data_IF_418616539334
#
_entry.id   IF_418616539334
#
_cell.length_a   1.000
_cell.length_b   1.000
_cell.length_c   1.000
_cell.angle_alpha   90.00
_cell.angle_beta   90.00
_cell.angle_gamma   90.00
#
_symmetry.space_group_name_H-M   'P 1'
#
loop_
_entity.id
_entity.type
_entity.pdbx_description
1 polymer ?
#
# COMPACT_ATOMS: atom_id res chain seq x y z
N UNK A 1 -24.68 5.66 3.23
CA UNK A 1 -23.77 4.59 2.53
C UNK A 1 -24.23 5.14 1.15
N UNK A 2 -22.71 5.61 0.76
CA UNK A 2 -23.08 5.36 -0.63
C UNK A 2 -22.52 3.97 -1.34
N UNK A 3 -22.84 4.31 -2.78
CA UNK A 3 -22.71 3.09 -3.52
C UNK A 3 -21.28 3.06 -3.79
N UNK A 4 -20.95 1.89 -3.87
CA UNK A 4 -19.85 1.11 -3.62
C UNK A 4 -18.07 2.29 -4.71
N UNK A 5 -18.81 2.46 -6.14
CA UNK A 5 -17.93 3.39 -6.94
C UNK A 5 -17.81 4.67 -6.55
N UNK A 6 -18.91 5.31 -5.99
CA UNK A 6 -18.79 6.77 -5.33
C UNK A 6 -17.84 6.74 -4.23
N UNK A 7 -18.01 6.00 -3.01
CA UNK A 7 -17.38 5.52 -1.68
C UNK A 7 -15.38 5.72 -2.27
N UNK A 8 -14.97 4.78 -3.55
CA UNK A 8 -14.19 4.38 -3.64
C UNK A 8 -13.26 5.65 -4.42
N UNK A 9 -14.14 6.31 -5.28
CA UNK A 9 -13.67 7.76 -5.51
C UNK A 9 -13.42 9.13 -4.56
N UNK A 10 -14.20 9.15 -3.49
CA UNK A 10 -14.20 9.94 -2.42
C UNK A 10 -12.63 9.33 -1.51
N UNK A 11 -12.46 8.68 -1.84
CA UNK A 11 -11.26 7.62 -1.22
C UNK A 11 -10.35 8.25 -1.71
N UNK A 12 -10.30 8.16 -3.15
CA UNK A 12 -8.50 8.42 -3.98
C UNK A 12 -8.65 9.84 -3.52
N UNK A 13 -9.68 10.69 -3.72
CA UNK A 13 -10.11 12.37 -3.37
C UNK A 13 -9.27 12.76 -1.81
N UNK A 14 -9.71 11.87 -0.72
CA UNK A 14 -9.15 12.20 0.55
C UNK A 14 -7.91 11.25 0.44
N UNK A 15 -7.09 10.38 -0.17
CA UNK A 15 -5.79 9.99 -0.12
C UNK A 15 -4.78 10.96 -0.76
N UNK A 16 -5.17 12.00 -1.59
CA UNK A 16 -4.63 12.54 -1.85
C UNK A 16 -4.72 14.22 -1.25
N UNK A 17 -5.28 14.49 -0.24
CA UNK A 17 -5.67 15.38 0.52
C UNK A 17 -4.78 14.69 1.60
N UNK A 18 -4.78 13.85 2.27
CA UNK A 18 -3.82 12.87 3.42
C UNK A 18 -2.48 13.28 2.98
N UNK A 19 -2.16 13.02 1.55
CA UNK A 19 -0.97 12.36 0.92
C UNK A 19 -0.11 14.40 1.23
N UNK A 20 -1.05 15.10 0.90
CA UNK A 20 -0.93 17.02 1.19
C UNK A 20 -0.52 17.56 2.34
N UNK A 21 -1.33 16.77 3.62
CA UNK A 21 -1.24 17.01 4.92
C UNK A 21 0.41 16.65 5.59
N UNK A 22 0.34 14.95 5.02
CA UNK A 22 1.40 14.25 5.41
C UNK A 22 2.72 15.30 4.78
N UNK A 23 2.66 15.21 3.54
CA UNK A 23 3.67 16.46 3.33
C UNK A 23 4.14 17.61 3.53
N UNK A 24 3.08 18.30 3.98
CA UNK A 24 3.46 20.05 4.94
C UNK A 24 3.72 19.75 6.32
N UNK A 25 3.64 18.29 6.69
CA UNK A 25 4.12 18.29 8.00
C UNK A 25 5.41 17.16 8.09
N UNK A 26 6.27 17.46 7.14
CA UNK A 26 7.79 16.53 6.68
C UNK A 26 7.59 15.43 6.63
N UNK A 27 6.28 14.45 6.84
CA UNK A 27 6.65 13.61 6.55
C UNK A 27 6.92 12.74 5.20
N UNK A 28 7.62 11.88 5.12
CA UNK A 28 8.49 11.51 3.96
C UNK A 28 7.53 10.01 3.09
N UNK A 29 6.90 9.78 3.55
CA UNK A 29 6.55 8.44 3.15
C UNK A 29 4.71 8.25 4.02
N UNK A 30 4.39 7.20 3.07
CA UNK A 30 2.81 6.96 3.68
C UNK A 30 2.71 5.77 2.66
N UNK A 31 2.49 4.43 3.78
CA UNK A 31 2.12 3.37 3.27
C UNK A 31 0.39 3.08 3.57
N UNK A 32 -0.04 3.01 2.17
CA UNK A 32 -1.59 2.42 2.42
C UNK A 32 -2.24 1.06 1.81
N UNK A 33 -2.92 0.83 3.06
CA UNK A 33 -3.77 -1.01 2.09
C UNK A 33 -5.00 -0.46 1.51
N UNK A 34 -4.49 -0.91 0.08
CA UNK A 34 -6.04 -0.41 -0.58
C UNK A 34 -6.31 -2.15 -1.36
N UNK A 35 -5.47 -2.98 -1.14
CA UNK A 35 -6.06 -4.17 -1.20
C UNK A 35 -5.40 -5.65 -0.55
N UNK A 36 -6.41 -6.04 0.42
CA UNK A 36 -6.04 -7.32 1.05
C UNK A 36 -5.96 -8.71 0.00
N UNK A 37 -5.21 -9.72 0.21
CA UNK A 37 -5.23 -11.22 -0.34
C UNK A 37 -6.19 -11.54 -0.30
N UNK A 38 -7.59 -11.15 1.07
CA UNK A 38 -8.25 -11.95 2.11
C UNK A 38 -9.55 -11.17 1.14
N UNK A 39 -9.53 -10.16 0.05
CA UNK A 39 -10.51 -9.36 -0.39
C UNK A 39 -10.74 -10.41 -1.88
N UNK A 40 -9.92 -11.03 -2.56
CA UNK A 40 -10.68 -11.71 -3.22
C UNK A 40 -11.44 -12.68 -3.71
N UNK A 41 -11.76 -12.92 -2.00
CA UNK A 41 -13.34 -13.61 -1.48
C UNK A 41 -14.88 -12.64 -1.73
N UNK A 42 -14.42 -11.70 -2.16
CA UNK A 42 -15.65 -10.66 -2.05
C UNK A 42 -16.39 -11.39 -3.44
N UNK A 43 -17.23 -10.33 -3.49
CA UNK A 43 -18.20 -10.30 -4.82
C UNK A 43 -17.57 -10.21 -6.05
N UNK A 44 -17.59 -10.78 -6.93
CA UNK A 44 -16.97 -9.91 -8.15
C UNK A 44 -16.76 -8.48 -8.59
N UNK A 45 -18.54 -8.10 -8.31
CA UNK A 45 -18.69 -6.75 -8.35
C UNK A 45 -17.53 -5.72 -8.01
N UNK A 46 -17.04 -6.01 -6.24
CA UNK A 46 -16.35 -5.11 -5.56
C UNK A 46 -14.96 -5.32 -5.76
N UNK A 47 -14.35 -6.62 -6.54
CA UNK A 47 -12.99 -6.80 -7.23
C UNK A 47 -12.84 -5.71 -8.51
N UNK A 48 -14.35 -6.01 -9.36
CA UNK A 48 -14.42 -5.09 -10.79
C UNK A 48 -14.14 -3.93 -10.69
N UNK A 49 -14.88 -3.54 -9.48
CA UNK A 49 -15.41 -2.21 -9.26
C UNK A 49 -13.90 -1.30 -8.24
N UNK A 50 -13.08 -2.39 -7.49
CA UNK A 50 -11.19 -1.87 -7.46
C UNK A 50 -10.35 -2.16 -8.76
N UNK A 51 -10.44 -2.91 -9.70
CA UNK A 51 -9.70 -2.42 -10.88
C UNK A 51 -10.08 -1.59 -11.53
N UNK A 52 -11.03 -0.99 -11.86
CA UNK A 52 -11.53 0.05 -12.32
C UNK A 52 -11.09 1.26 -11.93
N UNK A 53 -10.79 1.29 -10.63
CA UNK A 53 -10.49 2.21 -9.74
C UNK A 53 -9.07 2.42 -9.31
N UNK A 54 -8.27 1.59 -10.36
CA UNK A 54 -6.67 1.55 -10.15
C UNK A 54 -6.40 2.27 -11.47
N UNK A 55 -7.23 1.78 -12.68
CA UNK A 55 -7.47 2.50 -13.84
C UNK A 55 -7.72 3.60 -14.13
N UNK A 56 -8.88 4.54 -13.55
CA UNK A 56 -9.03 5.51 -12.87
C UNK A 56 -8.09 6.50 -12.07
N UNK A 57 -7.07 5.87 -11.09
CA UNK A 57 -6.07 6.34 -10.42
C UNK A 57 -4.85 6.88 -11.54
N UNK A 58 -4.69 5.87 -12.45
CA UNK A 58 -3.86 5.77 -13.71
C UNK A 58 -4.34 7.29 -14.63
N UNK A 59 -5.07 6.64 -15.19
CA UNK A 59 -5.85 7.91 -15.86
C UNK A 59 -6.07 8.92 -15.59
N UNK A 60 -6.14 9.39 -14.82
CA UNK A 60 -7.11 11.01 -14.17
C UNK A 60 -6.17 11.68 -12.86
N UNK A 61 -5.49 11.01 -12.46
CA UNK A 61 -4.95 11.37 -11.08
C UNK A 61 -2.71 11.67 -11.23
N UNK A 62 -3.19 10.75 -12.13
CA UNK A 62 -1.39 10.85 -12.12
C UNK A 62 -0.54 11.73 -12.42
N UNK A 63 -1.29 12.94 -13.41
CA UNK A 63 -0.54 14.25 -13.71
C UNK A 63 -0.76 14.81 -12.57
N UNK A 64 -1.59 15.22 -11.34
CA UNK A 64 -1.46 15.22 -10.48
C UNK A 64 -0.53 14.79 -9.09
N UNK A 65 -0.41 14.01 -9.32
CA UNK A 65 0.79 13.19 -8.58
C UNK A 65 2.05 13.72 -9.09
N UNK A 66 2.18 13.71 -10.16
CA UNK A 66 3.56 13.76 -11.01
C UNK A 66 4.15 15.25 -10.40
N UNK A 67 2.84 16.26 -10.65
CA UNK A 67 2.74 17.67 -10.56
C UNK A 67 3.37 18.18 -8.81
N UNK A 68 3.19 17.21 -7.78
CA UNK A 68 3.15 17.35 -6.48
C UNK A 68 4.36 16.65 -6.22
N UNK A 69 5.15 16.02 -7.03
CA UNK A 69 6.43 15.24 -6.75
C UNK A 69 6.37 13.90 -6.22
N UNK A 70 4.94 13.18 -6.01
CA UNK A 70 5.20 11.99 -5.26
C UNK A 70 5.19 11.14 -6.37
N UNK A 71 6.09 10.18 -5.73
CA UNK A 71 7.06 8.17 -5.89
C UNK A 71 5.73 8.09 -5.55
N UNK A 72 5.45 7.23 -6.39
CA UNK A 72 4.68 5.77 -6.49
C UNK A 72 5.29 4.63 -6.19
N UNK A 73 5.10 3.87 -5.24
CA UNK A 73 5.61 2.32 -5.14
C UNK A 73 4.45 1.14 -4.77
N UNK A 74 4.10 0.61 -5.64
CA UNK A 74 3.51 -0.75 -5.15
C UNK A 74 3.91 -1.97 -4.34
N UNK A 75 3.62 -2.69 -3.20
CA UNK A 75 3.96 -3.89 -2.54
C UNK A 75 2.52 -5.06 -3.07
N UNK A 76 3.11 -6.13 -2.39
CA UNK A 76 2.02 -7.01 -2.78
C UNK A 76 2.03 -8.36 -4.18
N UNK A 77 0.98 -8.88 -4.00
CA UNK A 77 1.78 -9.84 -5.35
C UNK A 77 1.44 -9.53 -6.30
N UNK A 78 1.73 -8.51 -7.02
CA UNK A 78 1.62 -7.83 -8.26
C UNK A 78 1.49 -8.89 -9.33
N UNK A 79 1.91 -9.79 -9.54
CA UNK A 79 2.39 -10.51 -10.36
C UNK A 79 1.58 -11.48 -10.81
N UNK A 80 0.52 -11.88 -9.97
CA UNK A 80 -0.86 -12.64 -9.73
C UNK A 80 -1.87 -11.54 -9.91
N UNK A 81 -2.23 -10.28 -10.32
CA UNK A 81 -2.89 -9.06 -10.69
C UNK A 81 -3.27 -8.71 -11.77
N UNK A 82 -4.32 -9.22 -12.68
CA UNK A 82 -5.10 -8.59 -13.78
C UNK A 82 -4.07 -7.98 -14.59
N UNK A 83 -4.16 -8.59 -15.81
CA UNK A 83 -2.83 -7.73 -17.40
C UNK A 83 -3.12 -5.98 -16.95
N UNK A 84 -4.18 -5.61 -16.95
CA UNK A 84 -4.64 -4.08 -17.44
C UNK A 84 -3.97 -3.58 -15.81
N UNK A 85 -4.45 -4.12 -14.76
CA UNK A 85 -4.00 -3.44 -13.82
C UNK A 85 -2.25 -3.23 -13.34
N UNK A 86 -1.58 -4.72 -13.85
CA UNK A 86 -0.39 -4.50 -14.01
C UNK A 86 0.00 -3.30 -14.92
N UNK A 87 -0.36 -3.10 -16.21
CA UNK A 87 0.15 -2.39 -17.07
C UNK A 87 0.15 -1.02 -16.48
N UNK A 88 -1.00 -0.80 -15.70
CA UNK A 88 -1.35 0.44 -15.16
C UNK A 88 -0.54 0.73 -13.67
N UNK A 89 0.00 -0.15 -13.44
CA UNK A 89 0.72 -0.22 -12.32
C UNK A 89 2.66 0.15 -12.77
N UNK A 90 2.77 -0.78 -13.49
CA UNK A 90 3.86 -0.32 -14.35
C UNK A 90 4.36 1.33 -14.58
N UNK A 91 3.24 1.57 -15.42
CA UNK A 91 2.93 3.02 -15.98
C UNK A 91 3.40 3.94 -15.14
N UNK A 92 2.31 3.92 -13.47
CA UNK A 92 2.79 4.69 -12.62
C UNK A 92 3.85 5.03 -12.13
N UNK A 93 4.53 3.34 -11.68
CA UNK A 93 6.10 3.72 -10.68
C UNK A 93 7.21 4.18 -12.42
N UNK A 94 7.04 3.48 -13.53
CA UNK A 94 7.67 4.24 -14.51
C UNK A 94 7.40 5.36 -14.29
N UNK A 95 6.47 6.59 -14.37
CA UNK A 95 6.22 7.86 -14.50
C UNK A 95 6.42 8.50 -13.81
N UNK A 96 6.63 7.86 -12.27
CA UNK A 96 6.92 8.66 -11.20
C UNK A 96 8.61 8.27 -10.25
N UNK A 97 8.99 7.61 -10.70
CA UNK A 97 10.36 6.63 -10.37
C UNK A 97 11.76 8.07 -9.62
N UNK A 98 11.92 8.51 -10.70
CA UNK A 98 12.49 10.11 -10.43
C UNK A 98 12.29 10.99 -9.39
N UNK A 99 10.70 10.83 -8.87
CA UNK A 99 10.31 11.87 -7.94
C UNK A 99 10.82 11.54 -6.39
N UNK A 100 11.36 12.33 -5.65
CA UNK A 100 11.96 12.17 -4.17
C UNK A 100 11.30 13.22 -3.01
N UNK A 101 10.15 14.13 -3.58
CA UNK A 101 9.20 14.60 -2.34
C UNK A 101 8.61 13.87 -1.45
N UNK A 102 8.08 12.91 -2.07
CA UNK A 102 7.39 12.47 -1.15
C UNK A 102 6.95 10.80 -1.94
N UNK A 103 6.87 9.41 -0.74
CA UNK A 103 6.55 8.20 -1.22
C UNK A 103 5.58 7.50 -0.91
N UNK A 104 4.45 7.31 -1.80
CA UNK A 104 3.48 7.09 -1.38
C UNK A 104 3.50 5.67 -1.96
N UNK A 105 3.43 4.52 -0.78
CA UNK A 105 3.54 3.50 -0.62
C UNK A 105 2.17 2.46 -0.93
N UNK A 106 1.47 1.76 -1.65
CA UNK A 106 0.60 1.22 -1.91
C UNK A 106 0.39 -0.13 -2.11
N UNK A 107 -0.02 -0.74 -0.96
CA UNK A 107 -0.40 -2.09 -0.66
C UNK A 107 -1.30 -2.78 -1.37
N UNK A 108 -1.23 -3.32 -2.64
CA UNK A 108 -2.45 -3.95 -3.56
C UNK A 108 -2.22 -5.82 -3.60
N UNK A 109 -3.15 -6.79 -3.49
CA UNK A 109 -2.99 -7.82 -3.40
C UNK A 109 -2.19 -8.04 -2.01
N UNK A 110 -2.26 -7.56 -1.69
CA UNK A 110 -0.95 -7.74 -0.32
C UNK A 110 -1.97 -8.69 1.31
N UNK A 111 -0.91 -9.70 1.87
CA UNK A 111 -1.26 -9.85 2.58
C UNK A 111 0.60 -10.01 3.66
N UNK A 112 0.27 -9.65 4.88
CA UNK A 112 1.78 -9.93 5.42
C UNK A 112 2.29 -11.90 6.08
N UNK A 113 1.45 -12.41 5.85
CA UNK A 113 1.49 -13.77 5.82
C UNK A 113 1.89 -14.55 4.46
N UNK A 114 1.61 -13.49 3.38
CA UNK A 114 1.96 -14.07 2.22
C UNK A 114 3.49 -13.27 1.86
N UNK A 115 3.92 -12.33 2.56
CA UNK A 115 5.16 -11.32 2.13
C UNK A 115 5.67 -12.09 3.31
N UNK A 116 5.57 -12.39 4.79
CA UNK A 116 6.66 -13.62 5.16
C UNK A 116 7.34 -14.73 4.45
N UNK A 117 6.16 -15.30 3.57
CA UNK A 117 6.47 -16.92 3.27
C UNK A 117 7.27 -16.20 2.05
N UNK A 118 6.84 -15.56 0.69
CA UNK A 118 7.50 -14.58 -0.07
C UNK A 118 9.04 -14.29 0.37
N UNK A 119 8.93 -13.67 1.29
CA UNK A 119 10.48 -12.93 1.72
C UNK A 119 11.44 -14.65 2.43
N UNK A 120 10.64 -15.57 2.91
CA UNK A 120 11.63 -16.47 3.07
C UNK A 120 12.24 -17.31 1.98
N UNK A 121 11.32 -17.21 0.97
CA UNK A 121 11.53 -18.03 -0.65
C UNK A 121 12.93 -17.06 -1.14
N UNK A 122 13.01 -16.20 -0.80
CA UNK A 122 13.67 -15.04 -1.23
C UNK A 122 15.16 -15.39 -0.75
N UNK A 123 15.03 -15.59 0.70
CA UNK A 123 15.98 -15.68 0.96
C UNK A 123 16.79 -17.01 0.67
N UNK A 124 16.26 -17.77 0.80
CA UNK A 124 16.38 -19.33 0.31
C UNK A 124 16.56 -19.30 -1.33
N UNK A 125 16.40 -18.75 -2.47
CA UNK A 125 16.65 -18.41 -3.55
C UNK A 125 18.04 -17.59 -4.20
N UNK A 126 18.08 -16.37 -2.69
CA UNK A 126 19.32 -16.27 -2.75
C UNK A 126 20.68 -16.50 -2.64
N UNK A 127 20.29 -17.77 -1.61
CA UNK A 127 21.28 -18.77 -1.24
C UNK A 127 21.95 -17.67 0.14
N UNK A 128 20.80 -17.00 0.88
CA UNK A 128 21.64 -16.35 1.52
C UNK A 128 20.81 -16.89 2.98
N UNK A 129 21.91 -17.20 4.21
CA UNK A 129 21.26 -17.84 5.55
C UNK A 129 20.01 -17.13 6.04
N UNK A 130 18.96 -17.90 6.25
CA UNK A 130 17.71 -17.78 7.05
C UNK A 130 18.07 -16.91 8.66
N UNK A 131 18.19 -15.54 8.23
CA UNK A 131 18.48 -15.14 9.76
C UNK A 131 17.57 -13.92 10.01
N UNK A 132 17.16 -13.06 11.07
CA UNK A 132 16.21 -12.15 11.13
C UNK A 132 16.35 -10.85 10.47
N UNK A 133 17.53 -10.76 9.74
CA UNK A 133 18.56 -9.72 9.11
C UNK A 133 18.09 -9.70 7.86
N UNK A 134 18.32 -11.08 7.08
CA UNK A 134 18.09 -11.28 6.03
C UNK A 134 16.55 -11.75 5.53
N UNK A 135 15.52 -11.90 6.75
CA UNK A 135 14.66 -12.00 6.38
C UNK A 135 13.74 -10.86 6.30
N UNK A 136 14.12 -10.08 7.10
CA UNK A 136 13.50 -8.18 7.27
C UNK A 136 13.77 -7.44 5.98
N UNK A 137 15.24 -8.05 5.52
CA UNK A 137 15.28 -7.30 4.19
C UNK A 137 14.74 -7.64 2.76
N UNK A 138 14.25 -8.61 3.03
CA UNK A 138 14.09 -9.48 1.93
C UNK A 138 11.96 -9.42 2.15
N UNK A 139 11.25 -8.74 3.55
CA UNK A 139 9.70 -8.63 2.95
C UNK A 139 9.46 -7.25 2.21
N UNK A 140 8.69 -7.03 1.63
CA UNK A 140 8.46 -5.75 0.71
C UNK A 140 8.64 -4.42 1.44
N UNK A 141 8.48 -4.00 2.25
CA UNK A 141 8.80 -2.97 2.99
C UNK A 141 10.53 -3.02 3.32
N UNK A 142 11.22 -3.79 3.73
CA UNK A 142 12.63 -3.95 4.14
C UNK A 142 12.79 -3.48 5.36
N UNK A 143 13.99 -2.90 5.53
CA UNK A 143 14.22 -2.26 7.40
C UNK A 143 13.65 -1.33 7.44
N UNK A 144 12.30 -0.90 6.93
CA UNK A 144 11.26 0.81 7.18
C UNK A 144 10.79 0.33 8.49
N UNK A 145 11.34 1.82 9.14
CA UNK A 145 10.59 1.39 10.30
C UNK A 145 8.92 2.27 10.41
N UNK A 146 8.32 1.70 10.96
CA UNK A 146 7.23 2.68 10.96
C UNK A 146 6.46 3.59 12.57
N UNK A 147 6.75 4.53 11.95
CA UNK A 147 6.66 5.46 13.30
C UNK A 147 4.91 5.80 13.44
N UNK A 148 3.83 5.53 12.56
CA UNK A 148 2.71 5.74 13.23
C UNK A 148 1.78 4.98 12.34
N UNK A 149 0.94 4.40 12.87
CA UNK A 149 0.21 3.23 12.56
C UNK A 149 -1.34 4.11 12.60
N UNK A 150 -2.15 4.38 11.19
CA UNK A 150 -3.68 4.67 11.69
C UNK A 150 -4.71 4.19 11.06
N UNK A 151 -5.81 3.46 11.52
CA UNK A 151 -6.46 2.54 11.29
C UNK A 151 -8.14 3.45 11.81
N UNK A 152 -8.55 4.02 10.09
CA UNK A 152 -10.64 4.55 10.84
C UNK A 152 -11.01 3.35 10.90
N UNK A 153 -12.77 3.79 11.31
CA UNK A 153 -13.84 2.82 11.85
C UNK A 153 -13.61 1.90 12.77
N UNK A 154 -13.21 2.29 14.10
CA UNK A 154 -13.49 1.98 15.35
C UNK A 154 -12.97 0.29 15.65
N UNK A 155 -12.34 -0.41 14.85
CA UNK A 155 -11.13 -1.75 14.76
C UNK A 155 -9.98 -1.60 15.12
N UNK A 156 -9.63 -2.10 16.06
CA UNK A 156 -7.98 -2.27 16.81
C UNK A 156 -7.48 -3.36 16.30
N UNK A 157 -7.85 -3.98 15.13
CA UNK A 157 -7.35 -5.23 14.71
C UNK A 157 -5.99 -4.69 13.40
N UNK A 158 -4.93 -5.43 13.41
CA UNK A 158 -3.97 -5.12 11.75
C UNK A 158 -4.25 -5.86 10.44
N UNK A 159 -5.77 -6.72 10.70
CA UNK A 159 -6.19 -7.64 9.49
C UNK A 159 -4.88 -7.73 8.76
N UNK A 160 -4.04 -8.34 8.80
CA UNK A 160 -3.35 -9.07 7.89
C UNK A 160 -2.35 -8.04 7.47
N UNK A 161 -1.68 -7.00 7.93
CA UNK A 161 -1.17 -5.75 7.35
C UNK A 161 0.23 -5.71 8.02
N UNK A 162 1.19 -6.20 7.52
CA UNK A 162 2.91 -5.36 8.21
C UNK A 162 3.32 -6.01 9.24
N UNK A 163 3.05 -7.47 9.77
CA UNK A 163 3.02 -7.84 11.05
C UNK A 163 4.53 -7.62 11.73
N UNK A 164 5.43 -7.61 10.93
CA UNK A 164 6.91 -7.53 11.12
C UNK A 164 7.40 -6.23 11.11
N UNK A 165 6.97 -4.73 10.81
CA UNK A 165 7.80 -3.90 10.73
C UNK A 165 6.56 -3.03 12.24
N UNK A 166 5.86 -3.57 13.18
CA UNK A 166 5.24 -3.41 14.34
C UNK A 166 6.26 -3.21 15.70
N UNK A 167 7.38 -3.98 15.66
CA UNK A 167 7.89 -4.10 16.60
C UNK A 167 8.63 -2.72 17.77
N UNK A 168 8.24 -1.83 17.30
CA UNK A 168 8.85 -0.04 17.90
C UNK A 168 7.62 0.44 17.77
N UNK A 169 6.60 0.18 17.14
CA UNK A 169 5.08 0.96 17.39
C UNK A 169 4.81 2.05 18.70
N UNK A 170 4.74 3.14 19.01
CA UNK A 170 4.26 3.04 20.57
C UNK A 170 2.62 3.59 20.10
N UNK A 171 1.54 2.10 20.78
CA UNK A 171 0.23 2.93 20.32
C UNK A 171 -0.38 3.88 20.96
N UNK A 172 -0.86 4.99 19.70
CA UNK A 172 -1.38 6.08 20.82
C UNK A 172 -3.06 5.30 20.27
N UNK A 173 -3.55 5.33 21.23
CA UNK A 173 -5.12 5.03 21.64
C UNK A 173 -5.93 6.70 21.11
N UNK A 174 -6.68 6.85 20.41
CA UNK A 174 -7.26 7.49 20.25
C UNK A 174 -8.67 7.45 20.61
N UNK A 175 -8.68 8.06 21.89
CA UNK A 175 -10.43 7.65 22.94
C UNK A 175 -11.02 9.35 22.24
N UNK A 176 -12.27 8.74 21.19
CA UNK A 176 -13.28 9.52 21.08
C UNK A 176 -13.68 9.83 22.69
N UNK A 177 -13.96 11.18 23.08
CA UNK A 177 -14.46 11.96 24.10
C UNK A 177 -16.07 12.25 23.50
#
# INVERSE_FOLDING_TARGET
>A
NLPSASGHRKGIETLIDIVKIAKNNSIKRLVVYAFSTENWNRENFEVNALMNLINFGVDVKLDEIKANGIRLTFIGDIENMPKKAKEGISKCIDETKDLKEFNLIIALNYGSIWDMVNAANEVNNSGEELTQKNFVKHTQLGELDIDIFIRTGGDMRLSNFLPVSYTHLRAHETHEH
#
